data_IF_338507034037
#
_entry.id   IF_338507034037
#
_cell.length_a   1.000
_cell.length_b   1.000
_cell.length_c   1.000
_cell.angle_alpha   90.00
_cell.angle_beta   90.00
_cell.angle_gamma   90.00
#
_symmetry.space_group_name_H-M   'P 1'
#
loop_
_entity.id
_entity.type
_entity.pdbx_description
1 polymer ?
#
# COMPACT_ATOMS: atom_id res chain seq x y z
N UNK A 1 -29.52 -36.46 49.73
CA UNK A 1 -28.69 -36.51 49.02
C UNK A 1 -27.22 -37.44 49.94
N UNK A 2 -26.42 -38.67 49.20
CA UNK A 2 -25.88 -39.07 49.63
C UNK A 2 -24.63 -38.42 49.94
N UNK A 3 -23.58 -38.31 50.56
CA UNK A 3 -22.45 -38.05 50.76
C UNK A 3 -21.32 -37.82 49.92
N UNK A 4 -21.29 -38.86 49.42
CA UNK A 4 -20.43 -38.59 47.94
C UNK A 4 -20.69 -38.42 46.58
N UNK A 5 -22.03 -37.71 46.30
CA UNK A 5 -23.04 -36.84 45.36
C UNK A 5 -22.15 -35.61 45.79
N UNK A 6 -22.06 -35.09 47.03
CA UNK A 6 -22.12 -33.33 47.25
C UNK A 6 -20.65 -33.55 46.80
N UNK A 7 -19.67 -34.38 47.70
CA UNK A 7 -17.74 -34.28 47.24
C UNK A 7 -17.73 -33.98 45.68
N UNK A 8 -18.04 -35.22 45.23
CA UNK A 8 -17.83 -35.08 43.33
C UNK A 8 -18.30 -33.66 42.75
N UNK A 9 -19.42 -33.23 43.02
CA UNK A 9 -19.64 -32.01 42.60
C UNK A 9 -18.69 -30.56 43.01
N UNK A 10 -18.23 -30.66 44.52
CA UNK A 10 -17.54 -29.52 44.97
C UNK A 10 -16.31 -30.00 43.77
N UNK A 11 -15.33 -30.93 43.42
CA UNK A 11 -14.46 -31.73 42.61
C UNK A 11 -14.37 -30.87 42.03
N UNK A 12 -15.77 -31.09 41.09
CA UNK A 12 -15.73 -30.51 39.93
C UNK A 12 -15.99 -28.91 39.50
N UNK A 13 -16.28 -28.52 40.38
CA UNK A 13 -16.78 -27.44 40.33
C UNK A 13 -15.20 -26.39 40.72
N UNK A 14 -14.24 -27.04 41.79
CA UNK A 14 -12.93 -26.67 41.95
C UNK A 14 -12.36 -26.65 40.72
N UNK A 15 -12.52 -27.51 40.38
CA UNK A 15 -11.85 -28.17 38.80
C UNK A 15 -11.96 -27.35 37.42
N UNK A 16 -13.06 -26.71 37.72
CA UNK A 16 -12.77 -25.65 36.39
C UNK A 16 -13.18 -24.23 36.98
N UNK A 17 -13.02 -23.50 38.59
CA UNK A 17 -12.41 -22.57 38.91
C UNK A 17 -10.80 -22.69 38.91
N UNK A 18 -10.15 -24.03 39.00
CA UNK A 18 -8.69 -23.79 38.68
C UNK A 18 -8.04 -23.62 36.93
N UNK A 19 -9.31 -24.01 36.44
CA UNK A 19 -8.57 -23.66 35.43
C UNK A 19 -8.85 -22.84 34.28
N UNK A 20 -10.47 -22.02 35.27
CA UNK A 20 -10.72 -20.65 34.55
C UNK A 20 -9.69 -19.44 34.96
N UNK A 21 -8.88 -20.06 36.09
CA UNK A 21 -7.78 -19.20 36.71
C UNK A 21 -7.04 -19.53 36.35
N UNK A 22 -6.54 -20.59 35.36
CA UNK A 22 -5.02 -20.44 35.10
C UNK A 22 -5.01 -19.82 33.86
N UNK A 23 -6.42 -19.96 32.98
CA UNK A 23 -6.62 -19.03 31.90
C UNK A 23 -6.95 -17.72 31.87
N UNK A 24 -7.36 -17.15 32.72
CA UNK A 24 -7.15 -15.84 33.08
C UNK A 24 -5.80 -15.25 33.53
N UNK A 25 -4.85 -16.14 34.06
CA UNK A 25 -3.54 -15.63 34.08
C UNK A 25 -2.62 -16.01 33.21
N UNK A 26 -2.67 -16.92 31.93
CA UNK A 26 -2.16 -16.95 30.60
C UNK A 26 -2.14 -15.39 30.01
N UNK A 27 -3.96 -15.59 29.95
CA UNK A 27 -4.30 -13.91 29.24
C UNK A 27 -3.91 -12.69 29.55
N UNK A 28 -3.47 -12.49 31.22
CA UNK A 28 -3.27 -11.50 31.38
C UNK A 28 -1.38 -11.61 31.45
N UNK A 29 -0.92 -12.58 32.07
CA UNK A 29 0.56 -12.58 30.89
C UNK A 29 0.39 -12.11 29.92
N UNK A 30 0.21 -12.70 28.50
CA UNK A 30 0.35 -12.63 27.38
C UNK A 30 -0.16 -10.60 27.21
N UNK A 31 -0.72 -10.02 28.02
CA UNK A 31 -1.21 -9.03 28.44
C UNK A 31 0.09 -8.29 28.42
N UNK A 32 0.81 -8.47 30.18
CA UNK A 32 2.05 -7.99 30.25
C UNK A 32 3.31 -7.75 29.48
N UNK A 33 3.27 -9.11 28.52
CA UNK A 33 3.88 -8.83 27.58
C UNK A 33 3.99 -8.05 26.34
N UNK A 34 2.57 -7.82 26.42
CA UNK A 34 2.37 -6.93 25.15
C UNK A 34 2.45 -5.13 25.66
N UNK A 35 2.11 -4.81 26.80
CA UNK A 35 2.61 -3.55 27.24
C UNK A 35 3.48 -3.11 28.43
N UNK A 36 4.61 -4.07 27.89
CA UNK A 36 5.81 -4.03 29.05
C UNK A 36 7.16 -3.55 27.95
N UNK A 37 6.74 -3.86 26.93
CA UNK A 37 7.79 -3.68 25.65
C UNK A 37 7.29 -2.63 24.69
N UNK A 38 7.80 -1.74 24.88
CA UNK A 38 7.82 -0.62 23.73
C UNK A 38 8.83 -0.79 22.85
N UNK A 39 8.92 -0.17 21.71
CA UNK A 39 9.19 -0.49 20.61
C UNK A 39 10.76 -1.62 20.85
N UNK A 40 10.28 -2.84 20.63
CA UNK A 40 11.74 -3.73 20.94
C UNK A 40 12.86 -3.04 19.87
N UNK A 41 13.90 -3.42 20.59
CA UNK A 41 15.40 -3.44 19.72
C UNK A 41 15.63 -3.97 18.03
N UNK A 42 14.29 -4.96 18.14
CA UNK A 42 13.97 -5.73 16.92
C UNK A 42 13.33 -4.81 15.77
N UNK A 43 12.24 -3.66 16.25
CA UNK A 43 11.80 -2.38 15.01
C UNK A 43 12.60 -1.82 14.96
N UNK A 44 13.55 -0.96 15.98
CA UNK A 44 14.20 -0.30 15.66
C UNK A 44 15.64 -0.72 14.62
N UNK A 45 15.80 -1.83 14.94
CA UNK A 45 16.93 -2.53 13.92
C UNK A 45 16.28 -2.58 12.35
N UNK A 46 14.83 -2.79 12.30
CA UNK A 46 14.22 -3.28 11.15
C UNK A 46 14.16 -1.92 10.24
N UNK A 47 13.79 -0.86 11.10
CA UNK A 47 14.08 0.62 10.58
C UNK A 47 15.54 1.01 9.78
N UNK A 48 16.21 0.64 10.53
CA UNK A 48 17.73 0.63 10.64
C UNK A 48 18.58 -0.11 9.10
N UNK A 49 18.20 -1.42 9.27
CA UNK A 49 18.34 -2.56 8.34
C UNK A 49 17.97 -1.90 7.20
N UNK A 50 16.50 -1.36 6.82
CA UNK A 50 15.66 -0.84 6.21
C UNK A 50 16.34 0.37 5.23
N UNK A 51 16.88 1.30 6.46
CA UNK A 51 17.89 2.08 5.53
C UNK A 51 19.07 1.84 5.02
N UNK A 52 19.65 1.15 5.41
CA UNK A 52 20.97 0.49 5.11
C UNK A 52 21.07 -0.37 3.83
N UNK A 53 19.68 -1.01 3.59
CA UNK A 53 19.56 -1.86 2.01
C UNK A 53 19.39 -0.69 0.80
N UNK A 54 19.04 0.64 1.11
CA UNK A 54 18.79 1.93 0.49
C UNK A 54 20.22 2.53 -0.08
N UNK A 55 21.20 2.48 1.28
CA UNK A 55 22.51 3.00 0.91
C UNK A 55 23.64 2.16 -0.28
N UNK A 56 23.05 1.07 -0.86
CA UNK A 56 23.80 0.64 -1.88
C UNK A 56 24.08 1.16 -3.79
N UNK A 57 22.95 1.86 -3.49
CA UNK A 57 22.50 2.65 -5.11
C UNK A 57 22.80 4.42 -4.65
N UNK A 58 23.79 4.56 -5.97
CA UNK A 58 24.59 6.05 -5.76
C UNK A 58 23.21 6.97 -5.73
N UNK A 59 23.30 8.08 -4.89
CA UNK A 59 22.51 8.64 -5.13
C UNK A 59 22.28 9.38 -6.15
N UNK A 60 20.90 9.50 -7.26
CA UNK A 60 20.52 10.46 -7.93
C UNK A 60 20.42 11.78 -8.18
N UNK A 61 21.84 12.50 -7.97
CA UNK A 61 22.02 13.75 -7.96
C UNK A 61 20.30 14.30 -8.96
N UNK A 62 19.65 14.71 -8.55
CA UNK A 62 19.46 15.88 -9.39
C UNK A 62 19.52 16.87 -8.90
N UNK A 63 20.27 17.45 -10.00
CA UNK A 63 20.40 18.97 -9.99
C UNK A 63 19.37 19.36 -9.89
N UNK A 64 19.05 20.24 -8.40
CA UNK A 64 18.41 21.70 -9.05
C UNK A 64 18.59 22.54 -9.59
N UNK A 65 18.45 22.83 -10.57
CA UNK A 65 18.47 23.48 -11.45
C UNK A 65 17.27 24.72 -11.20
N UNK A 66 17.37 25.95 -10.34
CA UNK A 66 16.35 26.99 -10.26
C UNK A 66 16.20 27.89 -11.44
N UNK A 67 15.31 27.36 -12.28
CA UNK A 67 14.65 28.04 -13.80
C UNK A 67 13.60 28.81 -12.61
N UNK A 68 13.73 29.94 -12.85
CA UNK A 68 12.51 30.53 -12.58
C UNK A 68 11.42 30.60 -13.67
N UNK A 69 9.69 30.51 -13.17
CA UNK A 69 8.66 30.50 -13.66
C UNK A 69 8.77 31.23 -15.44
N UNK A 70 8.23 30.72 -16.27
CA UNK A 70 7.84 31.34 -17.01
C UNK A 70 6.80 30.46 -17.43
N UNK A 71 5.77 30.77 -17.12
CA UNK A 71 4.40 30.25 -17.70
C UNK A 71 4.18 29.87 -19.51
N UNK A 72 4.81 28.79 -19.64
CA UNK A 72 4.71 28.48 -21.36
C UNK A 72 3.40 27.26 -21.19
N UNK A 73 2.49 27.50 -21.78
CA UNK A 73 1.26 27.01 -22.35
C UNK A 73 2.46 25.65 -23.72
N UNK A 74 2.72 24.90 -23.39
CA UNK A 74 3.24 23.70 -24.37
C UNK A 74 1.92 23.25 -24.51
N UNK A 75 1.44 22.81 -25.55
CA UNK A 75 1.23 21.66 -25.74
C UNK A 75 1.71 20.15 -26.15
N UNK A 76 2.20 19.98 -24.73
CA UNK A 76 2.62 18.44 -24.75
C UNK A 76 1.62 17.71 -24.42
N UNK A 77 0.92 16.84 -26.05
CA UNK A 77 0.38 15.91 -25.92
C UNK A 77 0.86 14.80 -25.28
N UNK A 78 1.00 14.82 -23.77
CA UNK A 78 0.97 13.87 -23.15
C UNK A 78 -0.34 12.69 -23.10
N UNK A 79 -0.12 11.46 -23.23
CA UNK A 79 -1.30 10.84 -23.21
C UNK A 79 -1.79 11.22 -21.84
N UNK A 80 -3.16 10.92 -21.71
CA UNK A 80 -4.08 10.95 -20.13
C UNK A 80 -3.83 9.74 -19.47
N UNK A 81 -3.39 9.49 -18.02
CA UNK A 81 -2.98 8.24 -17.58
C UNK A 81 -4.60 8.23 -17.24
N UNK A 82 -4.69 6.59 -16.64
CA UNK A 82 -6.09 5.62 -16.03
C UNK A 82 -5.39 5.52 -14.76
N UNK A 83 -5.85 5.74 -13.58
CA UNK A 83 -5.21 5.45 -11.84
C UNK A 83 -6.49 5.11 -11.79
N UNK A 84 -6.39 3.70 -11.33
CA UNK A 84 -7.08 2.98 -10.37
C UNK A 84 -7.01 2.25 -9.13
N UNK A 85 -7.30 2.59 -7.66
CA UNK A 85 -7.06 2.18 -6.56
C UNK A 85 -8.20 2.79 -5.54
N UNK A 86 -7.52 2.77 -4.49
CA UNK A 86 -8.16 2.94 -3.19
C UNK A 86 -8.07 4.74 -3.02
N UNK A 87 -8.82 4.97 -1.28
CA UNK A 87 -8.85 6.50 -0.81
C UNK A 87 -7.54 6.63 -1.18
N UNK A 88 -6.05 6.60 -1.28
CA UNK A 88 -4.63 7.05 -1.90
C UNK A 88 -4.61 7.86 -3.51
N UNK A 89 -5.77 6.82 -4.12
CA UNK A 89 -5.90 7.40 -5.44
C UNK A 89 -6.68 8.39 -5.55
N UNK A 90 -8.01 8.60 -4.95
CA UNK A 90 -9.01 10.14 -4.61
C UNK A 90 -8.03 10.97 -4.04
N UNK A 91 -7.21 10.49 -3.16
CA UNK A 91 -6.76 11.94 -2.75
C UNK A 91 -5.63 12.23 -3.71
N UNK A 92 -5.15 11.98 -4.79
CA UNK A 92 -4.47 12.14 -5.47
C UNK A 92 -5.13 12.91 -6.28
N UNK A 93 -6.27 12.27 -6.77
CA UNK A 93 -7.34 13.01 -7.17
C UNK A 93 -7.61 14.32 -7.09
N UNK A 94 -7.54 14.77 -5.33
CA UNK A 94 -8.01 16.08 -4.62
C UNK A 94 -6.82 16.71 -4.82
N UNK A 95 -5.68 15.97 -5.11
CA UNK A 95 -4.54 17.10 -5.18
C UNK A 95 -4.28 17.46 -6.35
N UNK A 96 -4.79 16.94 -7.58
CA UNK A 96 -4.27 17.31 -9.02
C UNK A 96 -5.25 18.16 -9.70
N UNK A 97 -4.80 19.30 -10.77
CA UNK A 97 -5.52 20.00 -11.41
C UNK A 97 -5.04 19.55 -12.98
N UNK A 98 -5.44 18.36 -13.14
CA UNK A 98 -5.37 17.28 -14.59
C UNK A 98 -6.33 16.58 -15.31
N UNK A 99 -6.79 16.30 -16.46
CA UNK A 99 -7.53 15.78 -17.11
C UNK A 99 -7.43 13.86 -17.13
N UNK A 100 -6.31 13.88 -15.86
CA UNK A 100 -6.11 12.11 -16.08
C UNK A 100 -7.75 11.54 -16.04
N UNK A 101 -7.64 10.26 -15.50
CA UNK A 101 -9.29 9.44 -15.59
C UNK A 101 -8.50 8.77 -13.98
N UNK A 102 -9.19 8.77 -13.05
CA UNK A 102 -9.32 8.48 -11.49
C UNK A 102 -10.72 7.57 -11.25
N UNK A 103 -10.23 6.30 -11.22
CA UNK A 103 -10.87 5.34 -10.63
C UNK A 103 -11.14 4.63 -9.46
N UNK A 104 -11.59 5.02 -8.40
CA UNK A 104 -11.44 4.62 -7.18
C UNK A 104 -12.30 4.32 -6.42
N UNK A 105 -12.16 3.97 -5.14
CA UNK A 105 -12.86 3.98 -4.11
C UNK A 105 -12.57 4.02 -2.46
N UNK A 106 -12.89 4.64 -1.70
CA UNK A 106 -12.36 4.92 -0.40
C UNK A 106 -12.49 3.38 0.86
N UNK A 107 -11.41 2.84 1.23
CA UNK A 107 -11.18 1.85 2.19
C UNK A 107 -11.06 0.45 1.50
N UNK A 108 -11.89 0.36 -0.18
CA UNK A 108 -11.65 -0.61 -1.12
C UNK A 108 -10.18 -1.45 -1.25
N UNK A 109 -10.75 -2.47 -1.94
CA UNK A 109 -9.72 -3.24 -2.10
C UNK A 109 -9.57 -4.57 -3.48
N UNK A 110 -9.33 -5.73 -3.40
CA UNK A 110 -9.05 -6.78 -4.57
C UNK A 110 -10.95 -6.56 -4.80
N UNK A 111 -11.56 -7.09 -4.03
CA UNK A 111 -13.08 -7.22 -4.38
C UNK A 111 -13.72 -6.26 -5.17
N UNK A 112 -13.53 -4.75 -4.62
CA UNK A 112 -14.43 -3.87 -5.57
C UNK A 112 -13.37 -3.95 -6.79
N UNK A 113 -12.37 -3.70 -6.63
CA UNK A 113 -11.22 -3.42 -8.02
C UNK A 113 -12.45 -5.09 -9.35
N UNK A 114 -12.22 -6.48 -8.20
CA UNK A 114 -12.90 -7.32 -9.87
C UNK A 114 -14.29 -7.15 -9.47
N UNK A 115 -15.10 -6.94 -9.16
CA UNK A 115 -16.26 -6.52 -8.92
C UNK A 115 -16.89 -5.16 -10.01
N UNK A 116 -16.41 -4.08 -9.32
CA UNK A 116 -17.04 -2.86 -9.51
C UNK A 116 -15.86 -2.09 -10.26
N UNK A 117 -14.34 -2.02 -10.27
CA UNK A 117 -13.52 -1.25 -10.53
C UNK A 117 -13.16 -1.88 -12.28
N UNK A 118 -13.45 -2.89 -12.26
CA UNK A 118 -12.24 -3.26 -13.87
C UNK A 118 -13.41 -3.18 -14.91
N UNK A 119 -14.97 -3.29 -14.19
CA UNK A 119 -15.95 -2.81 -15.71
C UNK A 119 -15.57 -1.66 -16.22
N UNK A 120 -15.51 -0.41 -15.08
CA UNK A 120 -15.06 0.50 -15.30
C UNK A 120 -13.93 0.84 -16.11
N UNK A 121 -12.41 0.06 -15.56
CA UNK A 121 -11.52 0.60 -15.69
C UNK A 121 -11.38 -0.29 -17.78
N UNK A 122 -12.22 -0.62 -18.00
CA UNK A 122 -12.55 -1.71 -19.19
C UNK A 122 -12.95 -0.93 -20.14
N UNK A 123 -14.01 0.20 -19.50
CA UNK A 123 -14.98 0.96 -20.38
C UNK A 123 -13.95 2.53 -20.59
N UNK A 124 -12.88 2.78 -19.71
CA UNK A 124 -11.96 3.79 -19.60
C UNK A 124 -10.73 3.42 -20.13
N UNK A 125 -10.08 2.18 -20.89
CA UNK A 125 -9.21 2.01 -22.05
C UNK A 125 -9.99 2.07 -23.10
N UNK A 126 -11.00 1.34 -23.24
CA UNK A 126 -11.62 1.60 -24.57
C UNK A 126 -12.34 2.94 -25.03
N UNK A 127 -12.58 3.79 -23.93
CA UNK A 127 -12.77 5.32 -24.83
C UNK A 127 -11.32 6.32 -24.74
N UNK A 128 -9.71 5.37 -23.96
CA UNK A 128 -8.77 6.09 -24.48
C UNK A 128 -7.68 5.42 -24.56
N UNK A 129 -7.81 4.46 -25.85
CA UNK A 129 -6.55 3.02 -26.35
C UNK A 129 -5.46 3.45 -25.77
N UNK A 130 -4.94 4.65 -26.02
CA UNK A 130 -3.50 5.26 -25.70
C UNK A 130 -2.81 5.78 -24.38
N UNK A 131 -4.03 5.78 -23.11
CA UNK A 131 -3.92 5.77 -22.35
C UNK A 131 -3.03 4.58 -21.40
N UNK A 132 -1.73 4.91 -20.75
CA UNK A 132 -1.54 3.97 -19.36
C UNK A 132 -2.14 3.83 -18.46
N UNK A 133 -2.33 2.65 -17.61
CA UNK A 133 -3.56 2.43 -16.61
C UNK A 133 -2.17 2.28 -15.37
N UNK A 134 -2.36 3.01 -14.16
CA UNK A 134 -1.62 3.21 -13.24
C UNK A 134 -2.51 1.91 -12.55
N UNK A 135 -2.02 0.87 -11.09
CA UNK A 135 -3.05 0.39 -10.10
C UNK A 135 -1.88 0.86 -9.06
N UNK A 136 -2.85 1.38 -8.41
CA UNK A 136 -2.73 1.77 -6.83
C UNK A 136 -3.45 1.24 -5.61
N UNK A 137 -3.46 -0.29 -5.67
CA UNK A 137 -3.88 -1.08 -4.48
C UNK A 137 -2.73 -1.29 -3.36
N UNK A 138 -3.74 -2.27 -2.47
CA UNK A 138 -3.18 -3.26 -1.15
C UNK A 138 -3.40 -2.77 -0.30
N UNK A 139 -3.17 -1.42 0.11
CA UNK A 139 -3.10 -1.11 1.73
C UNK A 139 -4.10 -1.76 2.63
N UNK A 140 -4.90 -1.67 1.94
CA UNK A 140 -6.62 -2.21 2.83
C UNK A 140 -6.66 -3.30 2.87
N UNK A 141 -5.85 -4.66 1.80
CA UNK A 141 -5.86 -6.14 2.30
C UNK A 141 -4.77 -6.34 1.48
N UNK A 142 -3.94 -6.45 1.80
CA UNK A 142 -2.30 -6.58 1.39
C UNK A 142 -2.40 -8.10 1.55
N UNK A 143 -3.02 -8.95 2.33
CA UNK A 143 -3.01 -10.61 2.08
C UNK A 143 -3.48 -10.73 0.81
N UNK A 144 -4.68 -10.32 0.22
CA UNK A 144 -5.00 -10.84 -1.28
C UNK A 144 -3.78 -10.17 -2.11
N UNK A 145 -2.69 -10.30 -1.91
CA UNK A 145 -1.51 -10.30 -2.84
C UNK A 145 -1.87 -11.27 -4.43
N UNK A 146 -2.11 -12.57 -3.89
CA UNK A 146 -2.16 -13.48 -5.38
C UNK A 146 -3.22 -13.38 -5.92
N UNK A 147 -4.72 -12.77 -5.15
CA UNK A 147 -5.79 -11.90 -6.31
C UNK A 147 -5.46 -11.27 -6.60
N UNK A 148 -4.77 -10.22 -6.30
CA UNK A 148 -4.12 -9.08 -7.49
C UNK A 148 -3.44 -9.34 -8.57
N UNK A 149 -2.28 -10.19 -8.15
CA UNK A 149 -1.07 -11.21 -9.14
C UNK A 149 -2.45 -11.55 -10.40
N UNK A 150 -2.95 -13.06 -9.78
CA UNK A 150 -3.42 -13.10 -11.03
C UNK A 150 -4.87 -12.28 -11.51
N UNK A 151 -5.76 -11.37 -11.04
CA UNK A 151 -6.23 -10.22 -12.49
C UNK A 151 -5.71 -9.13 -12.76
N UNK A 152 -4.45 -9.45 -12.38
CA UNK A 152 -3.35 -8.27 -13.18
C UNK A 152 -2.96 -9.36 -14.32
N UNK A 153 -2.63 -10.47 -14.22
CA UNK A 153 -1.95 -11.19 -15.44
C UNK A 153 -3.24 -11.41 -16.76
N UNK A 154 -4.70 -11.76 -15.96
CA UNK A 154 -5.41 -11.41 -16.86
C UNK A 154 -5.77 -10.38 -17.53
N UNK A 155 -6.03 -8.93 -16.82
CA UNK A 155 -6.14 -7.76 -17.52
C UNK A 155 -5.12 -7.39 -18.13
N UNK A 156 -3.68 -7.78 -18.17
CA UNK A 156 -2.21 -7.19 -18.75
C UNK A 156 -2.43 -8.20 -20.58
N UNK A 157 -2.57 -9.69 -20.20
CA UNK A 157 -3.42 -10.50 -21.29
C UNK A 157 -4.40 -10.11 -22.12
N UNK A 158 -5.42 -9.39 -21.43
CA UNK A 158 -6.18 -9.36 -22.31
C UNK A 158 -6.50 -7.84 -23.26
N UNK A 159 -5.31 -6.99 -22.61
CA UNK A 159 -5.06 -5.84 -23.57
C UNK A 159 -3.55 -5.51 -23.69
N UNK A 160 -3.30 -6.21 -24.75
CA UNK A 160 -1.43 -6.17 -25.03
C UNK A 160 -1.02 -4.83 -25.67
N UNK A 161 -2.21 -4.51 -25.89
CA UNK A 161 -1.78 -3.02 -26.72
C UNK A 161 -1.63 -1.72 -25.99
N UNK A 162 -2.02 -1.91 -24.40
CA UNK A 162 -2.82 -0.93 -22.96
C UNK A 162 -1.18 -1.28 -22.34
N UNK A 163 -0.35 -0.17 -22.10
CA UNK A 163 0.72 -0.07 -21.01
C UNK A 163 -0.14 -0.52 -19.55
N UNK A 164 0.80 -1.22 -18.92
CA UNK A 164 0.36 -1.35 -17.27
C UNK A 164 1.40 -0.78 -16.54
N UNK A 165 1.21 -0.13 -15.45
CA UNK A 165 2.03 0.39 -14.24
C UNK A 165 1.49 -0.27 -13.09
N UNK A 166 1.95 -0.43 -11.93
CA UNK A 166 1.57 -0.85 -10.49
C UNK A 166 2.13 0.22 -10.11
N UNK A 167 2.00 1.11 -8.52
CA UNK A 167 2.47 1.69 -7.84
C UNK A 167 2.67 0.85 -7.02
N UNK A 168 3.92 1.29 -6.19
CA UNK A 168 4.24 0.69 -4.88
C UNK A 168 3.36 0.56 -4.13
N UNK A 169 2.89 0.27 -2.88
CA UNK A 169 1.94 0.41 -1.80
C UNK A 169 2.82 1.35 -1.06
N UNK A 170 2.40 2.27 -0.75
CA UNK A 170 3.03 3.57 0.10
C UNK A 170 2.96 3.29 1.57
N UNK A 171 4.27 3.98 2.21
CA UNK A 171 4.41 3.60 3.45
C UNK A 171 3.30 3.97 4.59
N UNK A 172 2.98 3.75 5.63
CA UNK A 172 1.96 4.61 6.97
C UNK A 172 3.03 4.57 7.76
N UNK A 173 2.10 5.00 8.70
CA UNK A 173 2.99 5.25 10.15
C UNK A 173 2.10 4.30 11.07
N UNK A 174 2.90 3.84 11.52
CA UNK A 174 2.79 2.97 12.59
C UNK A 174 2.19 3.06 13.76
N UNK A 175 2.78 4.33 14.14
CA UNK A 175 2.13 4.86 15.12
C UNK A 175 0.99 4.82 15.49
N UNK A 176 0.08 5.54 14.60
CA UNK A 176 -1.43 6.12 14.08
C UNK A 176 -2.17 5.11 12.90
N UNK A 177 -1.70 3.94 12.59
CA UNK A 177 -1.84 2.53 11.54
C UNK A 177 -1.60 1.36 12.73
N UNK A 178 -2.48 1.18 13.25
CA UNK A 178 -2.23 -0.81 13.39
C UNK A 178 -2.53 -2.11 12.56
N UNK A 179 -3.55 -2.12 11.34
CA UNK A 179 -4.04 -2.72 10.75
C UNK A 179 -2.74 -3.27 9.92
N UNK A 180 -1.92 -2.79 9.27
CA UNK A 180 -1.18 -3.70 8.80
C UNK A 180 0.45 -2.75 8.75
N UNK A 181 1.62 -3.38 8.59
CA UNK A 181 2.67 -3.19 8.92
C UNK A 181 3.52 -2.66 7.41
N UNK A 182 4.60 -1.39 7.83
CA UNK A 182 5.95 -1.16 6.94
C UNK A 182 6.25 -2.55 6.29
N UNK A 183 6.24 -3.51 6.88
CA UNK A 183 7.27 -4.85 6.86
C UNK A 183 6.15 -5.74 5.51
N UNK A 184 4.98 -5.69 5.63
CA UNK A 184 4.01 -6.36 5.55
C UNK A 184 3.39 -5.74 4.00
N UNK A 185 3.86 -4.17 3.63
CA UNK A 185 4.09 -3.50 3.03
C UNK A 185 5.12 -3.59 1.64
N UNK A 186 6.42 -4.02 2.62
CA UNK A 186 7.49 -4.16 1.74
C UNK A 186 7.62 -5.36 0.81
N UNK A 187 6.64 -6.60 1.73
CA UNK A 187 6.34 -8.22 1.37
C UNK A 187 5.59 -8.11 -0.21
N UNK A 188 4.63 -7.73 -0.06
CA UNK A 188 3.59 -7.11 -1.09
C UNK A 188 4.34 -6.54 -2.34
N UNK A 189 5.42 -5.08 -2.01
CA UNK A 189 5.72 -4.68 -3.29
C UNK A 189 7.28 -5.20 -3.65
N UNK A 190 7.66 -6.00 -2.60
CA UNK A 190 8.80 -7.42 -3.58
C UNK A 190 7.98 -8.50 -4.13
N UNK A 191 6.77 -8.70 -4.10
CA UNK A 191 6.31 -9.59 -4.68
C UNK A 191 5.46 -8.82 -5.97
N UNK A 192 5.13 -7.81 -5.74
CA UNK A 192 4.42 -7.01 -7.13
C UNK A 192 5.58 -6.77 -8.15
N UNK A 193 6.47 -6.10 -7.30
CA UNK A 193 8.06 -5.72 -8.59
C UNK A 193 8.39 -6.97 -9.00
N UNK A 194 8.35 -7.94 -8.25
CA UNK A 194 9.03 -9.49 -9.19
C UNK A 194 7.87 -9.94 -10.29
N UNK A 195 6.98 -9.83 -10.14
CA UNK A 195 6.17 -10.15 -11.05
C UNK A 195 6.24 -8.91 -12.26
N UNK A 196 6.32 -8.18 -11.90
CA UNK A 196 6.08 -6.43 -12.89
C UNK A 196 7.41 -6.06 -13.13
N UNK A 197 8.38 -6.11 -13.21
CA UNK A 197 9.85 -5.51 -13.01
C UNK A 197 10.22 -4.21 -13.53
N UNK A 198 9.72 -4.46 -14.82
CA UNK A 198 9.85 -3.47 -16.26
C UNK A 198 8.78 -2.11 -15.97
N UNK A 199 7.85 -2.44 -15.14
CA UNK A 199 6.53 -1.04 -15.16
C UNK A 199 5.96 -1.23 -13.74
N UNK A 200 6.85 -1.42 -12.36
CA UNK A 200 7.02 -1.32 -11.51
C UNK A 200 7.70 0.27 -11.18
N UNK A 201 6.84 1.10 -10.08
CA UNK A 201 6.75 2.25 -10.15
C UNK A 201 7.16 2.35 -8.51
N UNK A 202 8.44 2.39 -8.22
CA UNK A 202 9.06 2.74 -6.88
C UNK A 202 8.78 3.60 -5.56
N UNK A 203 7.31 4.12 -5.34
CA UNK A 203 7.07 4.99 -4.65
C UNK A 203 7.29 4.59 -3.20
N UNK A 204 7.30 3.71 -2.73
CA UNK A 204 7.70 3.40 -1.21
C UNK A 204 9.28 3.86 -1.21
N UNK A 205 10.21 3.33 -1.77
CA UNK A 205 11.32 4.04 -1.53
C UNK A 205 11.20 5.28 -2.04
N UNK A 206 10.68 6.22 -2.89
CA UNK A 206 10.53 7.58 -2.76
C UNK A 206 10.07 8.23 -1.53
N UNK A 207 9.26 8.07 -1.38
CA UNK A 207 8.64 8.86 -0.09
C UNK A 207 9.51 8.64 1.02
N UNK A 208 10.17 7.43 1.62
CA UNK A 208 11.15 7.14 2.55
C UNK A 208 12.48 8.51 2.20
N UNK A 209 12.66 8.00 1.18
CA UNK A 209 14.09 8.91 0.91
C UNK A 209 13.57 10.32 0.75
N UNK A 210 12.84 11.02 0.42
CA UNK A 210 12.19 12.38 0.76
C UNK A 210 11.66 12.62 2.08
N UNK A 211 11.37 11.79 3.18
CA UNK A 211 10.72 12.41 4.00
C UNK A 211 9.62 12.87 4.10
N UNK A 212 8.66 12.20 3.17
CA UNK A 212 7.13 12.35 2.88
C UNK A 212 6.62 11.65 4.14
N UNK A 213 5.57 12.46 4.98
CA UNK A 213 4.70 11.69 6.10
C UNK A 213 3.63 11.76 6.01
N UNK A 214 2.73 10.48 6.46
CA UNK A 214 1.32 10.67 6.65
C UNK A 214 0.53 11.57 7.38
N UNK A 215 -0.43 12.26 7.45
CA UNK A 215 -1.16 12.81 8.06
C UNK A 215 -1.99 12.11 9.02
N UNK A 216 -2.59 11.15 9.07
CA UNK A 216 -3.56 10.23 9.77
C UNK A 216 -2.53 8.40 9.87
N UNK A 217 -1.22 8.42 9.38
CA UNK A 217 -1.28 7.21 9.30
C UNK A 217 -1.06 6.77 8.07
N UNK A 218 -2.19 6.77 7.31
CA UNK A 218 -2.35 6.19 5.69
C UNK A 218 -1.89 7.70 4.78
N UNK A 219 -2.81 8.01 4.61
CA UNK A 219 -3.32 9.38 3.99
C UNK A 219 -2.01 10.74 3.66
N UNK A 220 -1.58 11.34 2.99
CA UNK A 220 -0.63 12.45 2.42
C UNK A 220 -1.41 13.38 2.75
N UNK A 221 -0.84 14.69 2.46
CA UNK A 221 -1.13 16.10 2.20
C UNK A 221 -1.05 16.41 0.90
N UNK A 222 -2.26 17.31 0.33
CA UNK A 222 -2.07 17.45 -1.31
C UNK A 222 -0.62 17.45 -1.61
N UNK A 223 0.06 18.50 -1.17
CA UNK A 223 1.33 18.88 -1.70
C UNK A 223 2.26 17.33 -1.47
N UNK A 224 1.84 16.66 -1.00
CA UNK A 224 2.78 14.85 -1.12
C UNK A 224 2.27 14.21 -1.99
N UNK A 225 1.01 14.63 -2.42
CA UNK A 225 0.13 13.51 -3.24
C UNK A 225 0.52 14.17 -4.97
N UNK A 226 0.86 15.45 -4.59
CA UNK A 226 1.17 16.00 -6.16
C UNK A 226 2.95 15.08 -6.48
N UNK A 227 3.76 15.45 -5.38
CA UNK A 227 4.95 14.80 -5.31
C UNK A 227 5.03 13.57 -5.75
N UNK A 228 4.52 12.84 -4.98
CA UNK A 228 4.22 11.09 -5.71
C UNK A 228 3.38 10.76 -6.89
N UNK A 229 2.47 11.95 -7.26
CA UNK A 229 1.88 11.61 -8.76
C UNK A 229 3.00 12.40 -9.76
N UNK A 230 3.95 13.68 -9.55
CA UNK A 230 4.96 13.64 -10.52
C UNK A 230 5.96 12.57 -10.56
N UNK A 231 6.41 11.88 -9.47
CA UNK A 231 7.33 11.09 -9.41
C UNK A 231 6.97 9.83 -10.12
N UNK A 232 5.60 9.51 -9.93
CA UNK A 232 5.05 8.21 -10.84
C UNK A 232 4.85 8.46 -12.69
N UNK A 233 4.52 10.18 -12.71
CA UNK A 233 4.20 10.15 -14.03
C UNK A 233 5.56 10.55 -14.87
N UNK A 234 6.64 10.84 -14.36
CA UNK A 234 7.78 11.18 -14.87
C UNK A 234 8.50 9.70 -15.33
N UNK A 235 8.28 8.82 -13.94
CA UNK A 235 8.71 7.35 -14.48
C UNK A 235 8.12 6.66 -15.34
N UNK A 236 6.72 6.74 -15.78
CA UNK A 236 6.11 6.19 -17.11
C UNK A 236 6.44 7.05 -18.02
N UNK A 237 6.60 8.44 -18.14
CA UNK A 237 7.26 9.17 -19.44
C UNK A 237 8.44 8.52 -19.83
N UNK A 238 9.57 8.50 -18.79
CA UNK A 238 11.17 8.07 -19.43
C UNK A 238 10.71 5.99 -19.95
N UNK A 239 9.56 5.92 -19.35
CA UNK A 239 9.55 4.25 -19.98
C UNK A 239 9.04 3.78 -20.93
N UNK A 240 7.88 5.04 -21.40
CA UNK A 240 7.09 5.21 -22.60
C UNK A 240 8.60 5.55 -24.08
N UNK A 241 9.02 6.03 -23.47
CA UNK A 241 10.38 6.84 -24.32
C UNK A 241 11.69 5.95 -24.80
N UNK A 242 11.49 4.60 -24.15
CA UNK A 242 12.48 3.68 -23.84
C UNK A 242 12.03 2.47 -24.65
N UNK A 243 10.39 2.45 -24.76
CA UNK A 243 10.42 0.94 -25.69
C UNK A 243 10.21 1.56 -26.77
#
# INVERSE_FOLDING_TARGET
MKKGTVIGILLSVLSLLAMFALALYLTLSNLDMLFLNGPTAAETNADAAIAALYETEPPVTAEVSSVASEASTSDASGSRLIWAGDSRTLGMQDAMENEDIYIGAAGEGYYWLAETGLPIIKEAIASNPASPVVFNFGVNDYDNLSNYLSLYEEIVSSYPDTHFYFLAVKPIDSAQCDNITNEEIMDFNNQLKAAYPNTFLDSFTYIMVNEIVTMDGVHYSEEDYQLIYEFAANQIAKKEQAG
#
